data_IF_050672258568
#
_entry.id   IF_050672258568
#
_cell.length_a   1.000
_cell.length_b   1.000
_cell.length_c   1.000
_cell.angle_alpha   90.00
_cell.angle_beta   90.00
_cell.angle_gamma   90.00
#
_symmetry.space_group_name_H-M   'P 1'
#
loop_
_entity.id
_entity.type
_entity.pdbx_description
1 polymer ?
#
# COMPACT_ATOMS: atom_id res chain seq x y z
N UNK A 1 -16.05 29.36 -56.40
CA UNK A 1 -16.76 28.24 -56.80
C UNK A 1 -17.17 28.08 -57.59
N UNK A 2 -17.19 26.59 -58.67
CA UNK A 2 -17.61 26.36 -59.34
C UNK A 2 -18.78 26.28 -59.67
N UNK A 3 -19.47 26.46 -60.68
CA UNK A 3 -20.71 26.66 -61.21
C UNK A 3 -21.84 25.59 -61.18
N UNK A 4 -21.24 24.37 -61.46
CA UNK A 4 -22.17 23.10 -61.13
C UNK A 4 -21.66 22.49 -59.41
N UNK A 5 -21.08 23.23 -58.80
CA UNK A 5 -20.97 22.56 -57.55
C UNK A 5 -22.19 23.76 -56.74
N UNK A 6 -22.14 24.78 -57.63
CA UNK A 6 -23.24 25.65 -56.55
C UNK A 6 -24.48 25.18 -56.65
N UNK A 7 -25.03 24.89 -58.12
CA UNK A 7 -26.07 24.46 -58.78
C UNK A 7 -26.14 22.90 -57.78
N UNK A 8 -25.47 22.31 -58.08
CA UNK A 8 -25.50 21.37 -56.40
C UNK A 8 -26.14 21.27 -55.24
N UNK A 9 -25.47 22.04 -54.74
CA UNK A 9 -25.68 22.24 -53.28
C UNK A 9 -27.15 22.96 -53.57
N UNK A 10 -27.44 24.13 -54.41
CA UNK A 10 -29.21 24.48 -54.33
C UNK A 10 -30.05 23.21 -54.34
N UNK A 11 -29.64 22.94 -55.14
CA UNK A 11 -30.39 21.36 -55.39
C UNK A 11 -30.66 20.49 -54.45
N UNK A 12 -29.33 20.30 -53.59
CA UNK A 12 -29.59 19.64 -52.07
C UNK A 12 -29.99 20.26 -51.58
N UNK A 13 -30.51 21.45 -51.17
CA UNK A 13 -30.69 22.56 -50.39
C UNK A 13 -29.39 22.61 -49.39
N UNK A 14 -28.10 22.46 -49.62
CA UNK A 14 -27.46 22.83 -48.92
C UNK A 14 -27.08 24.21 -49.15
N UNK A 15 -27.00 25.21 -49.92
CA UNK A 15 -26.74 26.19 -50.01
C UNK A 15 -28.05 27.15 -49.78
N UNK A 16 -27.91 28.14 -49.10
CA UNK A 16 -29.23 29.10 -48.90
C UNK A 16 -29.38 30.35 -49.18
N UNK A 17 -29.83 30.72 -50.82
CA UNK A 17 -29.68 32.07 -51.28
C UNK A 17 -30.50 32.96 -50.81
N UNK A 18 -30.30 33.67 -50.66
CA UNK A 18 -31.53 35.22 -49.88
C UNK A 18 -31.23 36.09 -50.77
N UNK A 19 -32.33 36.80 -51.78
CA UNK A 19 -32.09 37.97 -52.55
C UNK A 19 -31.23 39.12 -51.90
N UNK A 20 -30.28 39.68 -52.55
CA UNK A 20 -29.27 40.98 -51.80
C UNK A 20 -28.10 40.48 -50.61
N UNK A 21 -28.19 38.84 -49.82
CA UNK A 21 -27.21 39.03 -49.27
C UNK A 21 -26.29 37.32 -49.88
N UNK A 22 -25.17 37.33 -49.25
CA UNK A 22 -24.21 36.16 -49.37
C UNK A 22 -24.93 35.20 -49.40
N UNK A 23 -24.38 33.78 -50.46
CA UNK A 23 -25.23 32.72 -50.02
C UNK A 23 -24.49 32.04 -48.97
N UNK A 24 -24.89 31.23 -48.31
CA UNK A 24 -24.98 30.54 -47.01
C UNK A 24 -24.76 29.20 -47.32
N UNK A 25 -23.87 28.44 -47.01
CA UNK A 25 -23.87 27.04 -46.98
C UNK A 25 -24.65 26.51 -45.59
N UNK A 26 -25.47 25.30 -45.61
CA UNK A 26 -25.47 24.58 -44.33
C UNK A 26 -24.62 23.94 -44.38
N UNK A 27 -24.02 23.61 -42.63
CA UNK A 27 -23.07 22.70 -42.03
C UNK A 27 -23.87 22.31 -41.38
N UNK A 28 -23.89 20.97 -41.74
CA UNK A 28 -24.85 20.03 -41.11
C UNK A 28 -23.53 19.59 -40.25
N UNK A 29 -24.15 19.32 -38.74
CA UNK A 29 -23.37 18.68 -37.71
C UNK A 29 -23.75 17.24 -38.41
N UNK A 30 -22.32 16.13 -38.40
CA UNK A 30 -22.36 15.12 -38.79
C UNK A 30 -22.71 14.86 -37.85
N UNK A 31 -23.43 13.58 -38.22
CA UNK A 31 -23.81 12.75 -36.37
C UNK A 31 -23.07 12.48 -35.21
N UNK A 32 -21.85 12.16 -35.97
CA UNK A 32 -20.64 11.28 -35.18
C UNK A 32 -19.72 11.95 -34.03
N UNK A 33 -20.59 13.03 -33.56
CA UNK A 33 -20.20 13.76 -32.51
C UNK A 33 -18.97 15.32 -33.21
N UNK A 34 -18.65 15.84 -31.91
CA UNK A 34 -17.39 16.55 -32.32
C UNK A 34 -16.23 15.89 -32.43
N UNK A 35 -15.12 16.63 -33.17
CA UNK A 35 -13.87 15.79 -33.03
C UNK A 35 -13.28 16.23 -31.88
N UNK A 36 -12.37 15.24 -31.14
CA UNK A 36 -11.47 14.98 -29.94
C UNK A 36 -10.76 16.70 -30.51
N UNK A 37 -10.40 17.56 -29.50
CA UNK A 37 -9.40 18.76 -29.96
C UNK A 37 -8.46 18.32 -28.95
N UNK A 38 -7.21 18.77 -29.11
CA UNK A 38 -5.79 18.59 -28.47
C UNK A 38 -5.90 19.90 -27.26
N UNK A 39 -6.94 20.41 -26.92
CA UNK A 39 -6.78 21.84 -26.44
C UNK A 39 -8.13 21.41 -25.35
N UNK A 40 -8.50 21.28 -24.10
CA UNK A 40 -9.99 20.91 -23.41
C UNK A 40 -9.65 22.00 -22.43
N UNK A 41 -10.47 23.10 -22.79
CA UNK A 41 -11.08 23.90 -21.71
C UNK A 41 -11.75 23.88 -20.96
N UNK A 42 -12.85 22.60 -20.87
CA UNK A 42 -13.99 22.53 -20.50
C UNK A 42 -13.85 21.99 -19.31
N UNK A 43 -12.93 20.95 -18.90
CA UNK A 43 -12.26 19.82 -17.72
C UNK A 43 -11.84 21.20 -16.41
N UNK A 44 -12.68 21.13 -15.87
CA UNK A 44 -12.55 22.05 -14.57
C UNK A 44 -11.59 21.14 -13.07
N UNK A 45 -10.32 21.31 -12.75
CA UNK A 45 -10.11 20.94 -11.71
C UNK A 45 -10.97 20.83 -10.66
N UNK A 46 -11.41 19.26 -9.94
CA UNK A 46 -11.87 19.23 -8.93
C UNK A 46 -11.41 19.47 -7.73
N UNK A 47 -11.89 19.93 -6.19
CA UNK A 47 -11.77 20.95 -5.30
C UNK A 47 -12.02 19.47 -4.40
N UNK A 48 -10.90 19.13 -3.02
CA UNK A 48 -11.72 18.80 -1.91
C UNK A 48 -11.94 17.11 -1.78
N UNK A 49 -10.97 16.67 -2.80
CA UNK A 49 -10.73 15.02 -3.36
C UNK A 49 -9.91 14.83 -2.14
N UNK A 50 -10.28 13.28 -1.97
CA UNK A 50 -9.18 12.49 -0.93
C UNK A 50 -7.73 12.50 -1.23
N UNK A 51 -7.23 12.51 -2.22
CA UNK A 51 -5.78 12.13 -2.93
C UNK A 51 -5.94 13.35 -3.31
N UNK A 52 -4.58 13.95 -2.98
CA UNK A 52 -3.86 15.53 -3.34
C UNK A 52 -3.91 15.65 -5.05
N UNK A 53 -3.63 14.36 -5.52
CA UNK A 53 -3.49 14.77 -7.13
C UNK A 53 -4.07 13.99 -8.02
N UNK A 54 -5.35 13.59 -7.51
CA UNK A 54 -6.43 13.25 -8.21
C UNK A 54 -6.41 14.14 -9.53
N UNK A 55 -6.90 13.46 -10.41
CA UNK A 55 -7.25 13.95 -11.74
C UNK A 55 -8.60 13.73 -12.12
N UNK A 56 -9.70 15.02 -12.55
CA UNK A 56 -10.67 14.76 -12.67
C UNK A 56 -11.69 13.64 -13.47
N UNK A 57 -12.67 12.83 -13.27
CA UNK A 57 -13.02 11.66 -13.59
C UNK A 57 -13.55 12.15 -15.74
N UNK A 58 -14.16 13.54 -15.43
CA UNK A 58 -14.25 13.98 -17.05
C UNK A 58 -13.09 13.76 -17.85
N UNK A 59 -11.48 14.06 -17.16
CA UNK A 59 -10.67 13.83 -18.06
C UNK A 59 -9.82 12.71 -18.39
N UNK A 60 -10.72 11.71 -18.08
CA UNK A 60 -9.87 10.08 -17.88
C UNK A 60 -11.40 9.71 -18.41
N UNK A 61 -12.45 9.86 -18.90
CA UNK A 61 -13.74 9.64 -19.52
C UNK A 61 -13.10 9.76 -20.83
N UNK A 62 -13.39 11.50 -21.38
CA UNK A 62 -12.79 11.73 -22.45
C UNK A 62 -11.51 10.80 -23.03
N UNK A 63 -10.69 10.42 -22.28
CA UNK A 63 -9.00 9.80 -23.28
C UNK A 63 -10.38 8.52 -22.95
N UNK A 64 -10.34 7.56 -22.41
CA UNK A 64 -10.48 6.33 -22.34
C UNK A 64 -11.89 6.48 -23.73
N UNK A 65 -13.05 6.87 -24.26
CA UNK A 65 -13.68 7.02 -24.84
C UNK A 65 -12.78 7.27 -26.03
N UNK A 66 -12.21 8.29 -26.39
CA UNK A 66 -11.19 9.04 -27.44
C UNK A 66 -10.54 7.34 -27.95
N UNK A 67 -9.82 6.59 -27.28
CA UNK A 67 -8.79 5.70 -27.61
C UNK A 67 -9.19 4.33 -27.21
N UNK A 68 -10.14 3.94 -26.89
CA UNK A 68 -11.11 2.33 -26.29
C UNK A 68 -12.18 2.28 -26.91
N UNK A 69 -12.72 0.75 -27.20
CA UNK A 69 -14.04 0.58 -26.88
C UNK A 69 -14.46 -0.45 -25.85
N UNK A 70 -15.73 -0.29 -25.97
CA UNK A 70 -16.00 -1.34 -24.79
C UNK A 70 -15.49 -2.51 -24.83
N UNK A 71 -14.99 -3.08 -23.57
CA UNK A 71 -14.09 -4.79 -23.47
C UNK A 71 -12.97 -4.31 -23.60
N UNK A 72 -12.47 -3.40 -23.99
CA UNK A 72 -11.22 -3.71 -24.13
C UNK A 72 -10.78 -3.53 -22.56
N UNK A 73 -9.19 -3.41 -22.35
CA UNK A 73 -7.72 -3.33 -21.62
C UNK A 73 -7.52 -1.95 -21.48
N UNK A 74 -7.69 -1.35 -20.06
CA UNK A 74 -7.23 0.04 -19.87
C UNK A 74 -6.07 0.04 -19.01
N UNK A 75 -4.66 0.21 -19.34
CA UNK A 75 -3.65 0.21 -18.07
C UNK A 75 -3.39 1.29 -17.57
N UNK A 76 -3.21 1.52 -16.39
CA UNK A 76 -2.48 2.45 -15.67
C UNK A 76 -1.37 2.18 -14.73
N UNK A 77 -0.43 2.05 -14.61
CA UNK A 77 0.98 1.77 -13.94
C UNK A 77 1.56 2.89 -12.38
N UNK A 78 0.72 3.84 -12.86
CA UNK A 78 0.90 5.31 -11.72
C UNK A 78 -0.21 5.43 -11.67
N UNK A 79 -1.21 4.37 -11.15
CA UNK A 79 -2.79 5.03 -10.71
C UNK A 79 -3.18 5.60 -9.76
N UNK A 80 -2.39 5.92 -8.73
CA UNK A 80 -2.83 7.17 -7.55
C UNK A 80 -3.94 6.61 -6.74
N UNK A 81 -4.93 7.53 -7.18
CA UNK A 81 -6.26 7.12 -6.29
C UNK A 81 -7.30 6.36 -7.35
N UNK A 82 -7.05 5.80 -8.75
CA UNK A 82 -7.06 4.60 -9.31
C UNK A 82 -8.41 5.33 -10.06
N UNK A 83 -7.96 6.43 -10.31
CA UNK A 83 -9.51 7.51 -11.11
C UNK A 83 -9.86 6.71 -12.46
N UNK A 84 -7.91 6.31 -13.43
CA UNK A 84 -8.62 5.88 -14.53
C UNK A 84 -9.16 4.29 -14.54
N UNK A 85 -8.76 3.89 -13.39
CA UNK A 85 -9.62 2.09 -13.38
C UNK A 85 -11.35 2.40 -12.92
N UNK A 86 -11.17 3.33 -12.25
CA UNK A 86 -12.50 3.59 -11.74
C UNK A 86 -13.73 3.77 -12.78
N UNK A 87 -13.03 5.15 -13.80
CA UNK A 87 -14.10 5.15 -15.22
C UNK A 87 -14.11 4.20 -16.54
N UNK A 88 -12.52 3.72 -16.49
CA UNK A 88 -12.57 2.50 -17.18
C UNK A 88 -13.77 1.27 -16.86
N UNK A 89 -13.75 1.15 -15.56
CA UNK A 89 -15.05 -0.04 -15.33
C UNK A 89 -16.67 0.44 -15.35
N UNK A 90 -16.45 1.91 -15.18
CA UNK A 90 -17.58 2.76 -15.33
C UNK A 90 -18.29 2.39 -16.66
N UNK A 91 -17.50 2.51 -17.59
CA UNK A 91 -17.28 2.90 -19.21
C UNK A 91 -17.49 1.28 -19.88
N UNK A 92 -17.61 0.09 -18.75
CA UNK A 92 -17.41 -1.08 -19.13
C UNK A 92 -16.28 -1.62 -19.93
N UNK A 93 -14.92 -1.09 -19.73
CA UNK A 93 -13.74 -1.86 -19.89
C UNK A 93 -13.15 -2.26 -18.92
N UNK A 94 -12.01 -2.97 -19.30
CA UNK A 94 -11.26 -3.90 -18.35
C UNK A 94 -10.33 -3.61 -17.64
N UNK A 95 -9.48 -3.26 -17.07
CA UNK A 95 -8.38 -2.18 -16.30
C UNK A 95 -7.41 -3.37 -15.86
N UNK A 96 -6.11 -2.67 -15.32
CA UNK A 96 -5.40 -2.85 -14.74
C UNK A 96 -4.57 -2.05 -13.82
N UNK A 97 -4.19 -1.79 -12.92
CA UNK A 97 -3.36 -0.02 -12.22
C UNK A 97 -2.86 -0.65 -11.50
N UNK A 98 -1.55 -0.35 -10.66
CA UNK A 98 -0.29 0.29 -10.01
C UNK A 98 -0.10 0.58 -9.59
N UNK A 99 0.13 1.04 -8.45
CA UNK A 99 0.67 2.09 -7.89
C UNK A 99 1.97 1.57 -7.03
N UNK A 100 3.15 2.35 -6.46
CA UNK A 100 3.72 1.72 -5.55
C UNK A 100 3.77 2.49 -3.83
N UNK A 101 3.11 3.62 -3.73
CA UNK A 101 2.61 3.97 -2.36
C UNK A 101 1.06 2.90 -2.19
N UNK A 102 1.65 2.69 -1.02
CA UNK A 102 0.46 2.12 0.20
C UNK A 102 -0.78 2.93 0.28
N UNK A 103 -0.83 4.39 0.74
CA UNK A 103 -1.56 5.32 0.55
C UNK A 103 -2.90 5.22 -0.69
N UNK A 104 -1.71 5.55 -1.81
CA UNK A 104 -2.97 5.53 -3.26
C UNK A 104 -3.53 4.10 -3.08
N UNK A 105 -3.10 2.93 -3.11
CA UNK A 105 -3.72 1.13 -3.23
C UNK A 105 -4.67 1.17 -2.29
N UNK A 106 -4.38 2.24 -0.73
CA UNK A 106 -5.99 2.03 -0.13
C UNK A 106 -6.77 2.87 -0.52
N UNK A 107 -6.72 4.01 -0.62
CA UNK A 107 -7.51 4.94 -1.45
C UNK A 107 -8.37 4.45 -2.58
N UNK A 108 -7.85 3.44 -3.28
CA UNK A 108 -8.06 2.92 -4.89
C UNK A 108 -8.65 1.91 -4.44
N UNK A 109 -8.59 0.64 -3.82
CA UNK A 109 -9.52 -0.31 -2.96
C UNK A 109 -10.92 0.64 -2.51
N UNK A 110 -10.47 1.48 -1.77
CA UNK A 110 -11.92 1.81 -0.93
C UNK A 110 -13.08 2.46 -2.10
N UNK A 111 -12.32 3.47 -2.99
CA UNK A 111 -13.15 3.64 -4.01
C UNK A 111 -13.75 2.50 -5.10
N UNK A 112 -13.23 1.55 -5.10
CA UNK A 112 -13.93 0.23 -5.98
C UNK A 112 -14.84 -0.20 -4.90
N UNK A 113 -14.73 -0.32 -3.60
CA UNK A 113 -15.53 -1.07 -2.82
C UNK A 113 -16.88 0.30 -2.92
N UNK A 114 -16.71 1.47 -2.70
CA UNK A 114 -17.83 2.64 -2.87
C UNK A 114 -18.49 2.48 -3.98
N UNK A 115 -17.79 2.23 -5.14
CA UNK A 115 -18.29 1.79 -6.65
C UNK A 115 -18.92 0.73 -6.86
N UNK A 116 -19.19 -0.30 -6.36
CA UNK A 116 -19.04 -1.55 -6.34
C UNK A 116 -18.83 -2.29 -7.41
N UNK A 117 -17.68 -1.47 -7.48
CA UNK A 117 -16.85 -2.57 -8.79
C UNK A 117 -17.05 -4.30 -8.93
N UNK A 118 -16.68 -4.87 -10.38
CA UNK A 118 -17.03 -5.99 -10.46
C UNK A 118 -15.31 -6.86 -9.33
N UNK A 119 -15.39 -7.71 -9.00
CA UNK A 119 -14.80 -8.34 -8.44
C UNK A 119 -13.05 -8.81 -9.33
N UNK A 120 -12.14 -7.93 -8.16
CA UNK A 120 -11.19 -7.97 -8.53
C UNK A 120 -10.01 -8.48 -7.81
N UNK A 121 -8.62 -8.59 -8.61
CA UNK A 121 -7.66 -9.38 -7.76
C UNK A 121 -6.68 -8.03 -7.50
N UNK A 122 -6.06 -8.22 -6.15
CA UNK A 122 -5.77 -7.16 -5.80
C UNK A 122 -4.16 -7.66 -4.89
N UNK A 123 -2.87 -7.36 -5.58
CA UNK A 123 -1.79 -8.07 -5.07
C UNK A 123 -0.26 -7.45 -4.47
N UNK A 124 0.27 -7.92 -3.72
CA UNK A 124 1.18 -6.78 -3.57
C UNK A 124 2.77 -7.70 -4.01
N UNK A 125 3.56 -7.17 -4.67
CA UNK A 125 4.92 -7.86 -4.66
C UNK A 125 5.73 -8.01 -3.44
N UNK A 126 5.71 -9.07 -3.28
CA UNK A 126 6.11 -9.50 -1.61
C UNK A 126 7.74 -9.75 -1.13
N UNK A 127 8.17 -10.51 -2.51
CA UNK A 127 9.32 -10.96 -2.03
C UNK A 127 10.51 -9.81 -2.86
N UNK A 128 10.41 -8.93 -3.15
CA UNK A 128 11.19 -7.75 -3.99
C UNK A 128 12.28 -8.12 -3.14
N UNK A 129 12.64 -7.74 -1.92
CA UNK A 129 14.20 -8.09 -1.37
C UNK A 129 14.72 -9.20 -0.86
N UNK A 130 14.13 -10.07 -1.68
CA UNK A 130 14.99 -11.18 -2.17
C UNK A 130 15.65 -11.66 -3.05
N UNK A 131 14.48 -10.96 -4.48
CA UNK A 131 14.99 -10.44 -5.66
C UNK A 131 16.18 -9.51 -5.60
N UNK A 132 15.80 -8.55 -5.27
CA UNK A 132 16.89 -7.25 -5.61
C UNK A 132 18.33 -7.45 -4.43
N UNK A 133 18.24 -8.29 -3.57
CA UNK A 133 19.26 -8.94 -3.00
C UNK A 133 19.95 -9.47 -3.68
N UNK A 134 19.75 -11.21 -4.02
CA UNK A 134 19.81 -11.84 -5.42
C UNK A 134 20.32 -11.13 -5.98
N UNK A 135 20.11 -9.92 -6.58
CA UNK A 135 20.47 -9.46 -8.01
C UNK A 135 21.66 -8.46 -8.07
N UNK A 136 21.46 -7.97 -6.78
CA UNK A 136 22.70 -7.07 -6.10
C UNK A 136 24.29 -7.42 -6.35
N UNK A 137 24.96 -6.69 -7.06
CA UNK A 137 26.32 -7.48 -7.32
C UNK A 137 27.23 -6.76 -6.37
N UNK A 138 26.69 -6.00 -5.54
CA UNK A 138 27.77 -5.30 -4.30
C UNK A 138 27.57 -5.92 -2.87
N UNK A 139 26.90 -6.79 -2.80
CA UNK A 139 26.54 -7.61 -1.52
C UNK A 139 26.19 -8.64 -1.52
N UNK A 140 27.43 -9.66 -2.52
CA UNK A 140 26.85 -10.72 -2.15
C UNK A 140 26.91 -11.89 -0.87
N UNK A 141 27.29 -11.51 -0.04
CA UNK A 141 27.43 -12.02 1.21
C UNK A 141 26.17 -11.29 2.44
N UNK A 142 25.18 -12.05 3.07
CA UNK A 142 24.08 -11.49 3.83
C UNK A 142 24.78 -11.20 5.36
N UNK A 143 26.14 -11.95 5.72
CA UNK A 143 26.91 -11.15 6.68
C UNK A 143 27.06 -9.54 6.35
N UNK A 144 28.13 -9.16 5.12
CA UNK A 144 28.26 -7.65 4.44
C UNK A 144 27.07 -7.62 4.82
N UNK A 145 25.81 -7.58 4.43
CA UNK A 145 24.84 -6.72 4.50
C UNK A 145 24.02 -6.62 5.63
N UNK A 146 23.93 -7.37 6.69
CA UNK A 146 23.83 -7.16 8.12
C UNK A 146 24.90 -6.21 8.35
N UNK A 147 25.77 -6.13 8.42
CA UNK A 147 26.61 -5.30 9.07
C UNK A 147 26.49 -3.95 8.64
N UNK A 148 26.24 -3.34 7.58
CA UNK A 148 25.83 -1.93 6.86
C UNK A 148 24.28 -2.17 7.49
N UNK A 149 23.50 -2.99 7.69
CA UNK A 149 22.46 -2.22 8.80
C UNK A 149 22.18 -2.36 9.69
N UNK A 150 23.81 -2.97 10.56
CA UNK A 150 23.67 -2.53 11.65
C UNK A 150 24.14 -1.29 11.48
N UNK A 151 24.82 -0.51 11.49
CA UNK A 151 25.71 0.77 11.25
C UNK A 151 24.86 1.73 10.82
N UNK A 152 23.83 1.48 9.98
CA UNK A 152 22.85 2.30 9.25
C UNK A 152 21.83 2.56 10.50
N UNK A 153 21.57 1.91 11.67
CA UNK A 153 20.81 1.53 12.86
C UNK A 153 21.82 2.26 14.08
N UNK A 154 22.94 2.10 13.45
CA UNK A 154 23.81 2.93 14.67
C UNK A 154 24.43 1.90 16.06
N UNK A 155 24.30 0.23 15.53
CA UNK A 155 24.53 -0.58 16.24
C UNK A 155 26.23 -0.82 15.88
N UNK A 156 27.13 -1.01 16.77
CA UNK A 156 28.20 -1.63 16.31
C UNK A 156 28.27 -2.86 16.27
N UNK A 157 28.76 -3.91 14.97
CA UNK A 157 28.79 -5.11 14.81
C UNK A 157 29.82 -5.64 15.55
N UNK A 158 29.82 -7.00 15.66
CA UNK A 158 30.82 -7.56 16.80
C UNK A 158 31.81 -8.29 15.69
N UNK A 159 33.13 -8.40 16.05
CA UNK A 159 34.22 -8.77 15.30
C UNK A 159 34.57 -10.30 15.07
N UNK A 160 34.84 -10.89 14.12
CA UNK A 160 35.06 -12.23 14.06
C UNK A 160 35.51 -13.09 15.39
N UNK A 161 36.47 -12.46 15.81
CA UNK A 161 37.38 -12.81 17.20
C UNK A 161 36.44 -12.70 18.23
N UNK A 162 35.41 -11.94 18.52
CA UNK A 162 34.06 -11.90 19.28
C UNK A 162 33.35 -13.13 18.98
N UNK A 163 32.74 -12.73 17.69
CA UNK A 163 31.36 -13.64 17.67
C UNK A 163 31.90 -14.18 15.94
N UNK A 164 31.43 -15.23 15.93
CA UNK A 164 31.41 -15.89 14.34
C UNK A 164 30.46 -15.58 13.35
N UNK A 165 29.34 -15.46 14.07
CA UNK A 165 27.96 -14.69 13.43
C UNK A 165 28.07 -13.24 13.29
N UNK A 166 28.25 -12.86 11.82
CA UNK A 166 28.04 -11.59 11.05
C UNK A 166 26.70 -10.86 11.33
N UNK A 167 26.00 -11.12 11.86
CA UNK A 167 24.46 -11.38 11.92
C UNK A 167 23.79 -10.39 13.37
N UNK A 168 25.29 -10.20 13.98
CA UNK A 168 24.88 -9.63 15.80
C UNK A 168 25.80 -8.58 15.59
N UNK A 169 25.50 -7.93 16.78
CA UNK A 169 26.22 -5.92 16.98
C UNK A 169 25.64 -6.29 18.31
N UNK A 170 26.29 -4.40 18.78
CA UNK A 170 25.05 -4.11 20.17
C UNK A 170 25.61 -2.51 19.71
N UNK A 171 24.85 -1.37 20.53
CA UNK A 171 24.66 -0.36 20.91
C UNK A 171 25.12 -0.20 22.37
N UNK A 172 26.40 0.69 22.28
CA UNK A 172 27.37 0.70 23.98
C UNK A 172 26.18 1.01 24.82
N UNK A 173 25.86 3.00 24.71
CA UNK A 173 24.90 3.11 25.21
C UNK A 173 23.46 2.14 25.19
N UNK A 174 23.18 1.77 27.20
CA UNK A 174 21.82 1.04 26.86
C UNK A 174 22.12 -0.33 27.27
N UNK A 175 23.34 -0.92 26.83
CA UNK A 175 23.64 -2.64 26.72
C UNK A 175 22.39 -3.10 25.61
N UNK A 176 22.63 -2.88 24.80
CA UNK A 176 21.49 -3.25 23.63
C UNK A 176 22.31 -4.20 22.19
N UNK A 177 21.60 -5.34 22.69
CA UNK A 177 22.12 -6.19 21.20
C UNK A 177 21.08 -6.01 20.71
N UNK A 178 21.87 -6.50 19.18
CA UNK A 178 21.05 -5.97 18.29
C UNK A 178 21.41 -7.28 16.93
N UNK A 179 20.18 -8.10 16.64
CA UNK A 179 20.32 -8.65 15.57
C UNK A 179 19.71 -8.59 14.02
N UNK A 180 20.46 -8.74 13.24
CA UNK A 180 20.01 -8.23 11.39
C UNK A 180 19.27 -10.27 11.47
N UNK A 181 17.85 -9.91 11.24
CA UNK A 181 17.98 -11.34 10.49
C UNK A 181 17.79 -10.94 8.65
N UNK A 182 17.76 -12.51 8.44
CA UNK A 182 17.94 -12.23 6.25
C UNK A 182 17.07 -11.94 5.49
N UNK A 183 17.56 -11.39 4.58
CA UNK A 183 16.06 -11.31 3.27
C UNK A 183 15.94 -12.01 3.35
N UNK A 184 16.49 -13.20 2.86
CA UNK A 184 15.86 -14.91 2.43
C UNK A 184 14.72 -15.26 3.28
N UNK A 185 14.91 -14.92 4.97
CA UNK A 185 13.94 -15.64 5.55
C UNK A 185 12.85 -15.11 6.56
N UNK A 186 11.96 -15.91 6.46
CA UNK A 186 10.57 -15.24 7.50
C UNK A 186 11.25 -15.20 8.58
N UNK A 187 10.60 -13.75 9.10
CA UNK A 187 10.96 -13.51 10.75
C UNK A 187 10.06 -14.24 11.68
N UNK A 188 10.26 -14.90 12.52
CA UNK A 188 9.10 -15.89 13.13
C UNK A 188 9.01 -16.30 14.75
N UNK A 189 8.71 -16.85 15.70
CA UNK A 189 8.79 -17.25 17.03
C UNK A 189 10.11 -17.16 17.32
N UNK A 190 10.82 -18.17 16.49
CA UNK A 190 12.09 -18.87 16.69
C UNK A 190 13.11 -17.86 17.05
N UNK A 191 13.35 -17.00 15.95
CA UNK A 191 13.79 -15.25 15.63
C UNK A 191 14.03 -15.11 17.06
N UNK A 192 12.74 -14.88 17.59
CA UNK A 192 12.64 -13.78 19.12
C UNK A 192 13.00 -14.60 20.09
N UNK A 193 13.06 -15.57 20.06
CA UNK A 193 13.03 -16.77 21.41
C UNK A 193 15.08 -16.72 21.36
N UNK A 194 15.50 -16.93 20.04
CA UNK A 194 17.03 -16.73 19.87
C UNK A 194 17.33 -15.59 20.42
N UNK A 195 16.85 -14.34 19.69
CA UNK A 195 17.23 -13.24 20.46
C UNK A 195 16.81 -12.88 21.92
N UNK A 196 16.19 -13.21 22.40
CA UNK A 196 15.60 -13.42 24.23
C UNK A 196 16.96 -14.15 24.65
N UNK A 197 16.93 -15.84 24.49
CA UNK A 197 17.94 -16.34 24.77
C UNK A 197 19.34 -15.90 24.89
N UNK A 198 19.90 -14.80 23.29
CA UNK A 198 21.11 -14.30 23.05
C UNK A 198 21.09 -13.13 24.15
N UNK A 199 20.74 -12.24 24.73
CA UNK A 199 20.74 -11.53 25.56
C UNK A 199 20.57 -11.83 26.87
N UNK A 200 20.50 -13.26 27.12
CA UNK A 200 21.04 -13.72 28.92
C UNK A 200 22.01 -13.85 28.53
N UNK A 201 22.83 -14.98 27.74
CA UNK A 201 23.87 -15.73 27.35
C UNK A 201 24.92 -14.82 26.33
N UNK A 202 24.58 -14.19 25.40
CA UNK A 202 26.02 -13.87 24.53
C UNK A 202 26.66 -13.08 25.27
N UNK A 203 27.78 -13.46 25.28
CA UNK A 203 29.21 -13.32 25.61
C UNK A 203 29.19 -12.65 27.07
N UNK A 204 28.97 -13.44 27.76
CA UNK A 204 28.70 -13.33 29.20
C UNK A 204 27.59 -13.11 29.62
N UNK A 205 26.74 -12.32 28.84
CA UNK A 205 25.28 -12.07 29.16
C UNK A 205 25.37 -10.39 29.34
N UNK A 206 24.34 -10.00 30.63
CA UNK A 206 24.25 -8.74 30.86
C UNK A 206 23.48 -7.53 30.28
N UNK A 207 22.72 -8.11 28.85
CA UNK A 207 22.45 -7.60 28.02
C UNK A 207 20.86 -6.70 28.42
N UNK A 208 20.75 -5.24 28.55
CA UNK A 208 19.61 -5.21 28.94
C UNK A 208 18.48 -5.01 28.00
N UNK A 209 18.75 -4.81 26.15
CA UNK A 209 17.24 -5.45 25.83
C UNK A 209 18.23 -6.08 24.49
N UNK A 210 16.99 -6.57 23.73
CA UNK A 210 17.53 -7.17 22.01
C UNK A 210 16.88 -6.61 21.15
N UNK A 211 17.30 -6.14 20.44
CA UNK A 211 16.54 -5.42 18.83
C UNK A 211 16.64 -6.36 18.25
N UNK A 212 15.37 -6.68 17.59
CA UNK A 212 15.62 -7.29 15.72
C UNK A 212 15.22 -6.74 14.58
N UNK A 213 16.40 -6.35 14.01
CA UNK A 213 15.95 -5.86 12.45
C UNK A 213 15.73 -6.96 11.52
N UNK A 214 14.37 -6.85 11.25
CA UNK A 214 14.22 -7.64 10.06
C UNK A 214 13.11 -7.16 9.24
N UNK A 215 13.21 -7.86 7.69
CA UNK A 215 12.56 -7.94 6.61
C UNK A 215 11.20 -7.97 6.36
N UNK A 216 10.83 -9.45 6.78
CA UNK A 216 9.71 -10.09 6.56
C UNK A 216 9.36 -10.58 7.62
N UNK A 217 8.01 -11.14 7.51
CA UNK A 217 7.37 -11.50 9.29
C UNK A 217 6.23 -12.73 9.06
N UNK A 218 6.71 -13.65 9.85
CA UNK A 218 5.39 -14.74 9.98
C UNK A 218 4.15 -14.27 10.36
N UNK A 219 3.25 -14.60 10.22
CA UNK A 219 1.64 -14.01 10.11
C UNK A 219 1.45 -14.29 11.68
N UNK A 220 2.13 -15.86 12.49
CA UNK A 220 1.80 -15.60 13.51
C UNK A 220 2.93 -15.00 14.75
N UNK A 221 3.59 -14.43 14.28
CA UNK A 221 4.64 -13.76 15.26
C UNK A 221 4.40 -12.63 16.49
N UNK A 222 3.24 -12.39 16.14
CA UNK A 222 3.01 -11.34 17.30
C UNK A 222 2.46 -11.86 18.72
N UNK A 223 2.43 -13.49 18.85
CA UNK A 223 2.21 -14.01 20.31
C UNK A 223 3.75 -14.14 20.50
N UNK A 224 4.64 -14.60 19.76
CA UNK A 224 6.10 -14.30 20.77
C UNK A 224 6.34 -13.15 20.64
N UNK A 225 6.37 -12.10 20.31
CA UNK A 225 6.58 -10.92 20.50
C UNK A 225 6.07 -10.18 21.92
N UNK A 226 4.48 -11.11 21.86
CA UNK A 226 3.68 -9.92 22.85
C UNK A 226 4.62 -11.19 24.59
N UNK A 227 5.34 -12.13 23.83
CA UNK A 227 5.78 -12.75 25.36
C UNK A 227 6.90 -12.73 25.92
N UNK A 228 7.51 -11.93 24.90
CA UNK A 228 9.16 -11.17 25.19
C UNK A 228 9.08 -9.65 24.99
N UNK A 229 8.02 -8.71 24.83
CA UNK A 229 8.07 -7.40 24.80
C UNK A 229 8.54 -6.52 25.55
N UNK A 230 9.26 -7.02 26.67
CA UNK A 230 9.62 -6.20 27.63
C UNK A 230 11.06 -6.66 27.30
N UNK A 231 12.08 -7.64 27.16
CA UNK A 231 12.85 -8.19 26.65
C UNK A 231 13.60 -7.82 25.38
N UNK A 232 12.75 -7.66 23.92
CA UNK A 232 13.07 -7.74 23.03
C UNK A 232 12.00 -7.23 21.86
N UNK A 233 12.62 -6.30 21.45
CA UNK A 233 12.09 -5.10 20.08
C UNK A 233 12.10 -5.49 18.76
N UNK A 234 11.14 -5.71 17.55
CA UNK A 234 10.88 -5.83 16.56
C UNK A 234 11.03 -4.61 15.96
N UNK A 235 11.41 -4.71 15.08
CA UNK A 235 11.90 -3.33 13.85
C UNK A 235 11.69 -3.90 12.27
N UNK A 236 11.09 -2.80 11.38
CA UNK A 236 11.16 -3.62 10.63
C UNK A 236 12.48 -2.22 9.02
N UNK A 237 13.00 -3.41 8.62
CA UNK A 237 14.15 -2.84 8.06
C UNK A 237 13.05 -2.44 6.83
N UNK A 238 13.63 -0.85 6.16
CA UNK A 238 12.60 -0.08 4.86
C UNK A 238 12.75 -1.07 4.17
N UNK A 239 12.07 -1.33 3.01
CA UNK A 239 11.59 -2.26 2.01
C UNK A 239 12.64 -1.89 1.04
N UNK A 240 12.68 -0.51 0.49
CA UNK A 240 13.30 0.56 -0.22
C UNK A 240 15.32 0.61 0.17
N UNK A 241 15.81 -0.16 1.35
CA UNK A 241 16.90 -0.02 1.83
C UNK A 241 17.78 -0.28 0.73
N UNK A 242 17.31 -1.40 0.14
CA UNK A 242 18.60 -1.92 -1.03
C UNK A 242 18.72 -1.30 -2.51
N UNK A 243 17.62 -0.38 -2.57
CA UNK A 243 17.53 0.11 -3.91
C UNK A 243 17.99 1.52 -3.45
N UNK A 244 17.95 2.15 -2.46
CA UNK A 244 18.75 3.45 -1.24
C UNK A 244 19.88 3.08 -1.50
N UNK A 245 20.77 2.04 -1.18
CA UNK A 245 22.23 1.95 -1.00
C UNK A 245 22.62 1.30 -2.46
N UNK A 246 22.14 1.03 -3.23
CA UNK A 246 22.60 0.94 -4.95
C UNK A 246 22.51 2.15 -5.64
N UNK A 247 21.33 2.90 -5.50
CA UNK A 247 21.13 4.06 -5.90
C UNK A 247 22.30 5.18 -5.22
N UNK A 248 22.60 5.33 -4.07
CA UNK A 248 23.16 6.32 -2.90
C UNK A 248 24.45 6.33 -2.39
N UNK A 249 24.71 4.92 -2.57
CA UNK A 249 25.86 4.26 -1.84
C UNK A 249 25.45 4.08 0.06
N UNK A 250 26.50 3.40 0.59
CA UNK A 250 26.37 3.34 2.11
C UNK A 250 26.89 4.75 2.96
N UNK A 251 27.91 5.68 2.43
CA UNK A 251 28.42 6.94 2.74
C UNK A 251 27.63 7.89 2.86
N UNK A 252 27.04 7.74 1.58
CA UNK A 252 25.86 8.78 1.64
C UNK A 252 24.56 8.51 2.50
N UNK A 253 24.03 7.76 2.99
CA UNK A 253 22.97 7.06 3.65
C UNK A 253 23.19 7.69 4.78
N UNK A 254 24.44 7.32 5.57
CA UNK A 254 24.73 7.06 7.06
C UNK A 254 25.25 8.84 7.21
N UNK A 255 25.75 9.31 6.24
CA UNK A 255 25.68 11.06 6.31
C UNK A 255 24.56 11.90 6.44
N UNK A 256 23.20 11.28 5.51
CA UNK A 256 22.15 11.46 5.63
C UNK A 256 21.19 11.70 6.73
N UNK A 257 21.58 10.38 7.31
CA UNK A 257 20.44 9.49 8.36
C UNK A 257 19.64 9.07 8.04
N UNK A 258 19.24 9.14 7.16
CA UNK A 258 17.69 9.34 5.95
C UNK A 258 17.06 7.29 6.10
N UNK A 259 18.07 6.96 6.70
CA UNK A 259 17.24 4.86 7.01
C UNK A 259 16.57 4.91 7.85
N UNK A 260 14.99 5.24 7.83
CA UNK A 260 14.28 5.08 9.63
C UNK A 260 13.65 3.44 9.44
N UNK A 261 14.16 2.95 10.70
CA UNK A 261 14.03 1.50 10.98
C UNK A 261 12.56 1.59 11.92
N UNK A 262 11.52 1.30 10.95
CA UNK A 262 9.98 1.72 11.40
C UNK A 262 9.81 0.28 12.38
N UNK A 263 8.96 0.66 13.76
CA UNK A 263 8.00 0.03 14.35
C UNK A 263 7.17 -1.18 13.40
N UNK A 264 7.20 -2.36 14.79
CA UNK A 264 6.57 -3.62 13.63
C UNK A 264 5.30 -2.84 14.59
N UNK A 265 3.80 -3.21 13.51
CA UNK A 265 2.47 -3.02 14.45
C UNK A 265 2.04 -4.95 13.70
N UNK A 266 1.18 -5.15 14.67
CA UNK A 266 0.04 -6.23 14.91
C UNK A 266 -1.27 -6.24 15.71
N UNK A 267 -2.19 -6.60 14.63
CA UNK A 267 -3.69 -6.60 15.28
C UNK A 267 -3.73 -8.02 16.30
N UNK A 268 -4.33 -8.16 17.44
CA UNK A 268 -5.02 -8.87 18.75
C UNK A 268 -6.21 -9.22 17.85
N UNK A 269 -6.69 -10.07 18.27
CA UNK A 269 -7.96 -10.57 17.71
C UNK A 269 -8.46 -11.76 18.97
N UNK A 270 -9.65 -11.36 19.75
CA UNK A 270 -9.88 -11.87 20.35
C UNK A 270 -10.40 -14.14 19.92
N UNK A 271 -10.12 -15.11 20.77
CA UNK A 271 -10.61 -16.47 20.20
C UNK A 271 -11.75 -16.11 19.16
N UNK A 272 -11.83 -16.50 18.43
CA UNK A 272 -13.23 -16.46 17.67
C UNK A 272 -14.34 -17.70 17.67
N UNK A 273 -15.66 -17.07 17.97
CA UNK A 273 -16.62 -17.83 18.68
C UNK A 273 -17.41 -18.15 17.20
N UNK A 274 -17.54 -19.61 17.09
CA UNK A 274 -18.25 -20.42 15.74
C UNK A 274 -19.61 -20.76 16.97
N UNK A 275 -20.41 -20.33 16.59
CA UNK A 275 -22.05 -20.73 16.74
C UNK A 275 -22.72 -21.55 15.79
N UNK A 276 -23.51 -22.64 15.55
CA UNK A 276 -24.63 -22.86 14.67
C UNK A 276 -25.59 -22.03 14.50
N UNK A 277 -26.30 -22.09 13.74
CA UNK A 277 -26.72 -20.37 13.56
C UNK A 277 -28.18 -21.82 12.55
N UNK A 278 -28.12 -21.97 11.67
CA UNK A 278 -29.28 -23.00 10.75
C UNK A 278 -28.35 -24.16 10.88
N UNK A 279 -29.16 -25.30 9.75
CA UNK A 279 -29.24 -26.40 9.65
C UNK A 279 -27.26 -26.05 8.74
N UNK A 280 -26.67 -25.50 7.77
CA UNK A 280 -26.07 -25.50 6.88
C UNK A 280 -25.16 -24.36 7.13
N UNK A 281 -26.00 -23.28 8.24
CA UNK A 281 -24.59 -22.35 8.31
C UNK A 281 -23.89 -21.75 9.91
N UNK A 282 -23.09 -21.31 9.77
CA UNK A 282 -22.68 -20.94 11.01
C UNK A 282 -22.36 -19.41 11.70
N UNK A 283 -22.79 -18.61 13.16
CA UNK A 283 -22.57 -17.55 13.06
C UNK A 283 -20.86 -17.40 13.69
N UNK A 284 -20.87 -16.82 13.30
CA UNK A 284 -18.86 -16.72 13.35
C UNK A 284 -19.01 -14.93 14.21
N UNK A 285 -18.35 -15.51 15.19
CA UNK A 285 -18.09 -13.94 16.45
C UNK A 285 -17.00 -13.17 16.09
N UNK A 286 -16.27 -12.48 15.58
CA UNK A 286 -15.02 -11.89 15.35
C UNK A 286 -14.82 -10.37 16.07
N UNK A 287 -13.85 -10.21 17.26
CA UNK A 287 -13.75 -9.16 17.87
C UNK A 287 -12.60 -8.86 17.87
N UNK A 288 -12.05 -7.54 17.32
CA UNK A 288 -10.59 -7.05 17.69
C UNK A 288 -10.49 -6.37 19.51
N UNK A 289 -9.30 -6.97 19.90
CA UNK A 289 -8.92 -7.26 21.06
C UNK A 289 -7.92 -5.88 21.39
N UNK A 290 -7.11 -5.61 20.47
CA UNK A 290 -5.85 -4.81 20.73
C UNK A 290 -5.39 -4.60 19.48
N UNK A 291 -4.85 -2.93 18.92
CA UNK A 291 -3.82 -2.75 17.59
C UNK A 291 -2.44 -2.21 19.01
N UNK A 292 -1.47 -2.80 18.07
CA UNK A 292 0.35 -2.66 19.15
C UNK A 292 0.91 -2.60 18.05
N UNK A 293 1.23 -1.16 18.34
CA UNK A 293 2.36 -0.48 17.94
C UNK A 293 3.50 -0.04 18.74
N UNK A 294 4.65 -1.10 18.49
CA UNK A 294 6.12 -1.16 19.64
C UNK A 294 6.69 0.10 19.86
N UNK A 295 7.13 0.67 18.70
CA UNK A 295 8.05 1.96 19.09
C UNK A 295 7.64 2.91 18.38
N UNK A 296 6.46 3.46 18.61
CA UNK A 296 5.82 5.02 18.15
C UNK A 296 6.34 6.06 17.85
N UNK A 297 7.79 6.20 19.06
CA UNK A 297 8.81 7.09 18.53
C UNK A 297 9.54 7.08 17.75
N UNK A 298 9.89 6.20 16.65
CA UNK A 298 10.26 5.20 15.71
C UNK A 298 9.50 6.02 14.28
N UNK A 299 8.61 6.31 14.39
CA UNK A 299 7.46 6.86 13.21
C UNK A 299 8.31 8.48 13.14
N UNK A 300 7.96 8.63 11.56
CA UNK A 300 8.22 9.63 11.49
C UNK A 300 7.58 10.98 11.23
N UNK A 301 7.01 11.27 12.11
CA UNK A 301 5.83 12.27 12.45
C UNK A 301 7.00 13.22 13.41
N UNK A 302 6.18 14.57 13.36
CA UNK A 302 6.38 15.77 13.74
C UNK A 302 5.41 15.91 15.63
N UNK A 303 6.40 16.63 16.34
CA UNK A 303 6.17 16.90 17.39
C UNK A 303 4.58 16.34 18.18
N UNK A 304 4.02 17.04 17.41
CA UNK A 304 2.39 17.60 17.87
C UNK A 304 1.63 16.15 17.41
N UNK A 305 2.31 15.54 15.64
CA UNK A 305 1.39 14.37 15.85
C UNK A 305 1.79 12.90 16.32
N UNK A 306 2.88 13.17 17.04
CA UNK A 306 3.31 12.19 17.71
C UNK A 306 2.69 11.87 19.21
N UNK A 307 2.13 12.85 20.00
CA UNK A 307 1.55 13.75 20.75
C UNK A 307 0.29 13.06 20.95
N UNK A 308 -0.38 13.36 19.16
CA UNK A 308 -1.91 12.70 18.95
C UNK A 308 -1.64 11.78 19.16
N UNK A 309 -0.86 10.55 17.89
CA UNK A 309 -0.95 9.55 18.50
C UNK A 309 -0.58 8.45 19.80
N UNK A 310 -0.22 9.40 20.81
CA UNK A 310 0.37 8.84 22.00
C UNK A 310 -1.19 8.93 23.18
N UNK A 311 -1.86 9.85 22.58
CA UNK A 311 -3.19 10.02 22.96
C UNK A 311 -3.99 8.82 22.47
N UNK A 312 -4.44 8.39 21.10
CA UNK A 312 -4.73 7.80 20.40
C UNK A 312 -4.66 6.30 20.81
N UNK A 313 -3.22 5.91 20.88
CA UNK A 313 -2.70 4.97 21.81
C UNK A 313 -3.37 4.52 22.56
N UNK A 314 -3.17 5.33 23.69
CA UNK A 314 -3.54 5.21 25.11
C UNK A 314 -5.62 5.19 25.24
N UNK A 315 -6.57 5.55 24.72
CA UNK A 315 -7.31 5.93 24.95
C UNK A 315 -8.19 4.62 23.98
N UNK A 316 -8.13 4.44 22.54
CA UNK A 316 -8.26 3.75 21.94
C UNK A 316 -7.37 3.03 20.87
N UNK A 317 -6.43 2.23 20.54
CA UNK A 317 -5.65 1.47 20.02
C UNK A 317 -6.06 0.90 18.56
N UNK A 318 -7.43 0.58 18.82
CA UNK A 318 -8.25 0.36 17.55
C UNK A 318 -8.73 1.66 16.36
N UNK A 319 -8.59 2.59 17.33
CA UNK A 319 -8.97 3.44 16.09
C UNK A 319 -7.63 4.00 15.38
N UNK A 320 -6.79 3.26 14.97
CA UNK A 320 -5.69 3.50 14.47
C UNK A 320 -5.61 2.61 12.87
N UNK A 321 -6.79 2.00 13.33
CA UNK A 321 -7.03 0.45 11.65
C UNK A 321 -7.89 1.25 10.85
N UNK A 322 -7.73 1.63 9.60
CA UNK A 322 -8.00 2.19 8.57
C UNK A 322 -9.09 1.10 7.93
N UNK A 323 -9.15 -0.16 7.85
CA UNK A 323 -9.73 -0.90 7.21
C UNK A 323 -9.45 -2.78 8.22
N UNK A 324 -10.52 -2.98 8.13
CA UNK A 324 -10.30 -4.80 8.12
C UNK A 324 -11.27 -5.61 7.37
N UNK A 325 -10.89 -6.93 6.66
CA UNK A 325 -11.59 -7.57 6.24
C UNK A 325 -11.45 -9.00 6.27
N UNK A 326 -12.62 -9.83 6.24
CA UNK A 326 -12.62 -11.34 6.74
C UNK A 326 -12.89 -11.93 5.32
N UNK A 327 -12.21 -13.07 5.42
CA UNK A 327 -12.31 -14.13 4.16
C UNK A 327 -12.34 -15.73 5.11
N UNK A 328 -13.48 -16.14 5.30
CA UNK A 328 -13.81 -16.80 6.43
C UNK A 328 -13.65 -18.74 5.43
N UNK A 329 -13.11 -18.87 4.36
CA UNK A 329 -12.68 -19.82 3.39
C UNK A 329 -11.42 -19.77 2.79
N UNK A 330 -10.78 -19.02 3.57
CA UNK A 330 -9.17 -18.58 3.17
C UNK A 330 -8.58 -20.19 3.03
N UNK A 331 -8.28 -20.25 1.78
CA UNK A 331 -7.47 -21.61 1.24
C UNK A 331 -5.98 -21.63 1.75
N UNK A 332 -5.24 -20.24 2.25
CA UNK A 332 -3.88 -19.99 2.65
C UNK A 332 -2.72 -19.90 1.42
N UNK A 333 -3.39 -19.40 0.28
CA UNK A 333 -3.03 -18.75 -1.34
C UNK A 333 -3.84 -17.24 -0.86
N UNK A 334 -5.08 -17.78 -1.53
CA UNK A 334 -5.99 -16.12 -2.11
C UNK A 334 -6.85 -16.14 -1.16
N UNK A 335 -6.70 -14.20 -0.87
CA UNK A 335 -7.69 -13.78 0.45
C UNK A 335 -8.78 -13.57 -0.61
N UNK A 336 -10.00 -14.11 0.26
CA UNK A 336 -11.22 -13.49 -1.22
C UNK A 336 -11.93 -12.72 -0.04
N UNK A 337 -11.58 -10.93 -0.15
CA UNK A 337 -12.48 -10.10 1.25
C UNK A 337 -14.47 -10.44 0.80
N UNK A 338 -14.75 -11.26 1.49
CA UNK A 338 -15.80 -11.61 1.63
C UNK A 338 -16.81 -9.94 2.47
N UNK A 339 -16.23 -9.74 3.78
CA UNK A 339 -16.74 -8.44 4.18
C UNK A 339 -15.49 -7.74 4.46
N UNK A 340 -16.10 -6.84 4.56
CA UNK A 340 -14.60 -5.90 4.44
C UNK A 340 -15.57 -4.78 5.46
N UNK A 341 -15.07 -3.43 6.02
CA UNK A 341 -14.87 -2.15 6.60
C UNK A 341 -14.02 -0.94 6.67
N UNK A 342 -14.42 -0.27 6.90
CA UNK A 342 -13.51 1.24 6.45
C UNK A 342 -14.72 2.03 7.76
N UNK A 343 -13.19 2.76 8.43
CA UNK A 343 -12.87 3.24 9.55
C UNK A 343 -14.05 4.63 9.42
N UNK A 344 -14.22 5.13 8.18
CA UNK A 344 -15.23 6.56 7.73
C UNK A 344 -16.35 5.94 7.43
N UNK A 345 -16.80 4.50 7.68
CA UNK A 345 -18.42 4.14 7.68
C UNK A 345 -18.60 4.06 9.17
N UNK A 346 -18.50 4.82 10.00
CA UNK A 346 -18.70 4.24 11.31
C UNK A 346 -19.89 5.15 12.07
N UNK A 347 -20.65 5.90 10.59
CA UNK A 347 -22.26 6.25 10.85
C UNK A 347 -23.32 5.20 11.22
N UNK A 348 -22.80 3.67 10.71
CA UNK A 348 -23.33 2.29 11.14
C UNK A 348 -22.68 1.90 12.21
N UNK A 349 -22.47 2.50 13.63
CA UNK A 349 -22.37 2.00 14.53
C UNK A 349 -23.19 1.00 15.31
N UNK A 350 -24.44 0.75 14.70
CA UNK A 350 -25.55 0.05 15.32
C UNK A 350 -26.25 -1.19 14.74
N UNK A 351 -25.41 -1.55 13.61
CA UNK A 351 -25.38 -2.64 13.00
C UNK A 351 -24.11 -3.55 13.03
N UNK A 352 -24.53 -4.52 13.65
CA UNK A 352 -23.60 -5.75 14.28
C UNK A 352 -23.54 -6.09 12.79
N UNK A 353 -22.03 -6.47 12.32
CA UNK A 353 -21.91 -7.30 11.05
C UNK A 353 -22.08 -8.42 11.30
N UNK A 354 -23.08 -8.98 10.39
CA UNK A 354 -23.65 -10.29 10.56
C UNK A 354 -23.47 -10.79 8.96
N UNK A 355 -22.31 -11.60 9.14
CA UNK A 355 -21.46 -12.30 7.69
C UNK A 355 -22.19 -14.15 8.34
N UNK A 356 -23.29 -14.41 7.76
CA UNK A 356 -24.07 -15.85 8.21
C UNK A 356 -23.32 -16.56 6.87
N UNK A 357 -22.56 -17.86 7.16
CA UNK A 357 -21.73 -18.37 6.24
C UNK A 357 -22.93 -19.86 6.75
#
# INVERSE_FOLDING_TARGET
>A
MPKETALKWIESGELIVEKGKCPKRKLYQKTDGLRCTDIWTDINHERGLVYATQKPEKLLERIIKASSDEGDLVCDFFGGSGTTAAVAERLGRRWITTDIGKPATLVMRKRFIDQEVKPFLYQAIGDYQKEAFQNNKQYKRIGDLSQIIMQLYGAIPFTQEQLNDRNWGYIKNGRTLVLVDSPNKVTGAATIRRAYEAKKNLLGGGWNKAVVLAWNFAFDISAAIQQYKEDVEVLVIPPDLLDKLSKKGYDKLIREGSVRFSSYQYLLVKPIQVEPHYSEQDKLTIELDNYVLLSPDNIPLDDKDKAKLQQVLEKDPLALIEYWSIDPDYDGITFRSQWQDYRENTDNDSDPLHCIY
#
